data_IF_396807631636
#
_entry.id   IF_396807631636
#
_cell.length_a   1.000
_cell.length_b   1.000
_cell.length_c   1.000
_cell.angle_alpha   90.00
_cell.angle_beta   90.00
_cell.angle_gamma   90.00
#
_symmetry.space_group_name_H-M   'P 1'
#
loop_
_entity.id
_entity.type
_entity.pdbx_description
1 polymer ?
#
# COMPACT_ATOMS: atom_id res chain seq x y z
N UNK A 1 7.49 2.82 -20.53
CA UNK A 1 6.29 3.03 -19.77
C UNK A 1 6.42 4.06 -18.54
N UNK A 2 5.91 5.40 -18.85
CA UNK A 2 5.87 6.14 -17.49
C UNK A 2 5.05 5.74 -16.05
N UNK A 3 5.38 6.62 -15.15
CA UNK A 3 4.29 6.25 -14.18
C UNK A 3 3.11 6.74 -14.07
N UNK A 4 2.62 7.85 -14.34
CA UNK A 4 1.09 8.00 -15.27
C UNK A 4 0.48 6.81 -15.72
N UNK A 5 0.89 6.80 -17.06
CA UNK A 5 0.76 5.73 -18.04
C UNK A 5 0.56 4.38 -16.97
N UNK A 6 1.02 3.85 -16.07
CA UNK A 6 0.54 3.01 -15.35
C UNK A 6 -0.10 3.04 -14.54
N UNK A 7 -0.41 4.22 -13.83
CA UNK A 7 -0.96 4.35 -12.85
C UNK A 7 -2.79 4.12 -13.34
N UNK A 8 -3.10 5.06 -14.63
CA UNK A 8 -3.81 5.09 -15.58
C UNK A 8 -4.49 3.66 -15.83
N UNK A 9 -4.15 2.77 -15.79
CA UNK A 9 -4.48 1.67 -15.85
C UNK A 9 -5.55 0.96 -14.70
N UNK A 10 -5.00 1.59 -13.63
CA UNK A 10 -5.65 1.27 -12.53
C UNK A 10 -7.38 2.25 -12.02
N UNK A 11 -7.30 3.36 -12.74
CA UNK A 11 -8.59 4.31 -12.58
C UNK A 11 -10.06 3.50 -13.52
N UNK A 12 -10.50 2.63 -12.83
CA UNK A 12 -11.53 2.21 -13.39
C UNK A 12 -12.82 2.86 -13.55
N UNK A 13 -12.96 3.61 -12.58
CA UNK A 13 -14.05 4.25 -12.27
C UNK A 13 -13.80 5.79 -12.49
N UNK A 14 -12.73 6.24 -13.20
CA UNK A 14 -12.52 7.76 -13.63
C UNK A 14 -11.54 7.87 -12.42
N UNK A 15 -11.35 7.79 -11.37
CA UNK A 15 -10.49 8.28 -10.11
C UNK A 15 -9.25 8.81 -10.85
N UNK A 16 -8.88 9.94 -10.42
CA UNK A 16 -7.81 10.00 -10.84
C UNK A 16 -6.16 10.67 -9.91
N UNK A 17 -7.30 10.40 -8.32
CA UNK A 17 -6.25 10.66 -7.27
C UNK A 17 -5.02 9.63 -7.43
N UNK A 18 -3.55 10.18 -7.70
CA UNK A 18 -2.33 9.47 -7.34
C UNK A 18 -2.26 8.82 -6.37
N UNK A 19 -2.40 8.91 -5.20
CA UNK A 19 -2.34 7.82 -4.00
C UNK A 19 -3.30 6.77 -3.85
N UNK A 20 -4.49 7.25 -4.57
CA UNK A 20 -5.65 6.07 -4.41
C UNK A 20 -5.28 5.25 -6.07
N UNK A 21 -5.17 6.08 -7.20
CA UNK A 21 -4.49 4.96 -8.08
C UNK A 21 -3.19 4.39 -7.94
N UNK A 22 -2.09 4.74 -6.86
CA UNK A 22 -1.16 3.96 -6.60
C UNK A 22 -1.51 2.94 -5.12
N UNK A 23 -2.17 3.04 -4.58
CA UNK A 23 -2.90 2.01 -3.23
C UNK A 23 -3.54 0.67 -4.40
N UNK A 24 -4.35 1.09 -5.48
CA UNK A 24 -4.74 0.02 -6.36
C UNK A 24 -4.30 -0.68 -7.10
N UNK A 25 -3.11 0.07 -7.37
CA UNK A 25 -2.02 -0.66 -8.28
C UNK A 25 -0.91 -1.34 -7.34
N UNK A 26 -0.66 -0.88 -6.14
CA UNK A 26 0.13 -2.01 -5.11
C UNK A 26 -0.87 -3.72 -4.73
N UNK A 27 -2.32 -3.23 -4.86
CA UNK A 27 -3.31 -4.36 -4.58
C UNK A 27 -3.48 -4.90 -5.27
N UNK A 28 -3.59 -5.17 -6.48
CA UNK A 28 -3.75 -5.54 -7.87
C UNK A 28 -2.83 -5.57 -8.64
N UNK A 29 -2.10 -5.11 -9.13
CA UNK A 29 -0.95 -4.84 -9.84
C UNK A 29 0.48 -5.63 -10.16
N UNK A 30 1.42 -5.70 -10.55
CA UNK A 30 2.30 -6.42 -11.14
C UNK A 30 3.47 -5.81 -9.94
N UNK A 31 4.05 -6.61 -8.84
CA UNK A 31 4.88 -5.54 -7.82
C UNK A 31 5.95 -5.73 -8.52
N UNK A 32 6.41 -6.40 -9.30
CA UNK A 32 7.65 -6.23 -10.46
C UNK A 32 7.73 -4.80 -11.06
N UNK A 33 6.71 -4.58 -11.52
CA UNK A 33 6.55 -3.42 -12.52
C UNK A 33 6.24 -2.58 -11.56
N UNK A 34 5.38 -2.33 -10.43
CA UNK A 34 5.53 -1.35 -9.20
C UNK A 34 7.67 -0.61 -8.88
N UNK A 35 7.76 -1.96 -8.75
CA UNK A 35 9.39 -1.69 -8.16
C UNK A 35 10.59 -1.46 -8.51
N UNK A 36 10.27 -1.35 -10.32
CA UNK A 36 10.87 -0.55 -11.28
C UNK A 36 10.36 0.97 -11.73
N UNK A 37 8.90 1.71 -11.14
CA UNK A 37 8.54 2.93 -11.21
C UNK A 37 8.84 3.66 -10.25
N UNK A 38 8.76 2.86 -9.43
CA UNK A 38 8.42 3.84 -7.73
C UNK A 38 9.60 3.36 -6.90
N UNK A 39 9.65 4.45 -5.86
CA UNK A 39 10.82 4.22 -5.27
C UNK A 39 10.29 3.73 -3.90
N UNK A 40 11.64 2.47 -3.00
CA UNK A 40 10.99 2.13 -2.09
C UNK A 40 10.24 2.98 -0.85
N UNK A 41 10.36 4.37 -1.00
CA UNK A 41 10.73 5.12 0.47
C UNK A 41 8.74 5.34 0.08
N UNK A 42 8.54 5.76 -1.38
CA UNK A 42 7.32 6.14 -1.84
C UNK A 42 6.25 5.28 -1.37
N UNK A 43 6.25 4.03 -1.75
CA UNK A 43 5.59 2.70 -1.96
C UNK A 43 5.59 2.65 0.17
N UNK A 44 6.68 2.68 0.70
CA UNK A 44 6.09 2.46 2.18
C UNK A 44 5.72 3.54 3.07
N UNK A 45 5.69 5.01 2.50
CA UNK A 45 5.15 5.51 2.86
C UNK A 45 3.24 5.69 2.70
N UNK A 46 2.63 5.22 1.70
CA UNK A 46 1.61 5.01 1.24
C UNK A 46 1.20 3.60 1.83
N UNK A 47 1.89 2.50 1.88
CA UNK A 47 1.52 1.22 2.68
C UNK A 47 1.07 1.65 3.90
N UNK A 48 2.01 2.36 4.37
CA UNK A 48 1.82 2.61 5.98
C UNK A 48 0.86 3.52 6.46
N UNK A 49 0.40 4.93 5.57
CA UNK A 49 -0.51 5.27 5.36
C UNK A 49 -2.01 4.94 5.40
N UNK A 50 -2.14 4.39 4.82
CA UNK A 50 -3.04 2.80 4.23
C UNK A 50 -3.26 1.85 4.48
N UNK A 51 -2.13 1.18 5.04
CA UNK A 51 -1.97 -0.34 5.90
C UNK A 51 -3.71 -1.06 6.12
N UNK A 52 -4.44 -0.13 6.29
CA UNK A 52 -5.89 -0.90 6.65
C UNK A 52 -6.44 -1.24 6.16
N UNK A 53 -6.25 -1.25 4.79
CA UNK A 53 -7.21 -1.47 3.22
C UNK A 53 -6.61 -2.54 2.92
N UNK A 54 -4.89 -2.97 3.38
CA UNK A 54 -4.53 -4.34 2.44
C UNK A 54 -4.50 -5.49 3.85
N UNK A 55 -5.10 -6.41 2.56
CA UNK A 55 -5.11 -7.58 3.16
C UNK A 55 -4.14 -8.31 3.81
N UNK A 56 -4.71 -9.08 5.07
CA UNK A 56 -2.71 -9.76 5.56
C UNK A 56 -2.21 -10.45 4.41
N UNK A 57 -2.46 -10.98 3.32
CA UNK A 57 -1.70 -11.87 2.00
C UNK A 57 -0.80 -10.26 1.53
N UNK A 58 -1.81 -9.05 1.46
CA UNK A 58 -1.07 -8.27 0.53
C UNK A 58 -0.30 -7.23 1.82
N UNK A 59 -0.51 -7.57 3.01
CA UNK A 59 0.31 -7.11 3.84
C UNK A 59 1.59 -7.69 4.26
N UNK A 60 1.82 -8.87 4.59
CA UNK A 60 2.94 -9.76 4.80
C UNK A 60 4.03 -9.58 2.99
N UNK A 61 3.27 -9.51 1.74
CA UNK A 61 4.03 -8.82 0.98
C UNK A 61 4.67 -7.38 1.17
N UNK A 62 4.10 -6.55 1.32
CA UNK A 62 4.46 -5.68 1.30
C UNK A 62 5.26 -5.01 2.12
N UNK A 63 5.27 -5.85 3.58
CA UNK A 63 6.00 -5.59 4.47
C UNK A 63 7.76 -6.03 4.30
N UNK A 64 7.58 -7.52 3.76
CA UNK A 64 8.81 -8.19 3.17
C UNK A 64 9.47 -7.75 2.19
N UNK A 65 8.65 -6.85 1.42
CA UNK A 65 8.98 -6.12 -0.03
C UNK A 65 9.55 -4.51 0.53
N UNK A 66 9.35 -4.34 1.50
CA UNK A 66 9.29 -2.92 2.00
C UNK A 66 10.25 -2.42 3.09
N UNK A 67 11.17 -3.75 3.54
CA UNK A 67 11.84 -3.96 4.84
C UNK A 67 11.15 -3.63 5.80
N UNK A 68 9.54 -3.05 5.95
CA UNK A 68 9.37 -2.38 7.11
C UNK A 68 9.19 -3.48 8.71
N UNK A 69 9.67 -2.65 9.34
CA UNK A 69 9.81 -3.23 10.89
C UNK A 69 8.60 -2.93 11.70
N UNK A 70 8.91 -4.45 12.39
CA UNK A 70 7.36 -4.66 13.34
C UNK A 70 7.23 -3.42 14.09
N UNK A 71 8.05 -2.59 14.61
CA UNK A 71 8.19 -1.05 15.33
C UNK A 71 7.37 0.16 14.46
N UNK A 72 8.01 -0.36 13.00
CA UNK A 72 6.77 0.99 12.63
C UNK A 72 5.82 0.36 11.86
N UNK A 73 4.73 -0.87 11.84
CA UNK A 73 4.04 -0.87 11.67
C UNK A 73 2.93 -1.20 13.37
N UNK A 74 3.69 -1.40 14.41
CA UNK A 74 3.03 -0.75 15.44
C UNK A 74 2.43 0.83 15.92
N UNK A 75 3.51 1.72 15.62
CA UNK A 75 3.05 2.75 15.54
C UNK A 75 2.23 3.40 14.65
N UNK A 76 1.95 2.64 13.68
CA UNK A 76 0.93 2.89 12.06
C UNK A 76 -0.41 2.23 12.88
N UNK A 77 -0.23 1.42 13.15
CA UNK A 77 -1.52 0.92 13.66
C UNK A 77 -2.18 1.27 15.11
N UNK A 78 -1.23 1.81 16.29
CA UNK A 78 -1.97 2.67 17.01
C UNK A 78 -2.31 3.67 16.70
N UNK A 79 -1.81 4.67 15.84
CA UNK A 79 -2.69 5.60 15.34
C UNK A 79 -3.84 5.07 14.19
N UNK A 80 -4.08 3.98 14.24
CA UNK A 80 -5.16 3.61 13.06
C UNK A 80 -6.43 3.22 13.90
N UNK A 81 -7.15 3.82 14.23
CA UNK A 81 -8.63 3.29 14.98
C UNK A 81 -9.32 1.71 14.60
N UNK A 82 -8.84 1.32 13.22
CA UNK A 82 -9.44 -0.06 12.50
C UNK A 82 -8.38 -1.19 13.00
N UNK A 83 -7.23 -0.96 13.47
CA UNK A 83 -5.99 -1.62 13.66
C UNK A 83 -6.10 -2.04 15.29
N UNK A 84 -5.86 -0.78 15.88
CA UNK A 84 -6.16 -0.67 17.49
C UNK A 84 -7.22 -1.23 18.30
N UNK A 85 -8.14 -1.47 17.39
CA UNK A 85 -9.45 -2.25 17.83
C UNK A 85 -9.47 -3.16 18.16
N UNK A 86 -9.53 -4.41 19.15
CA UNK A 86 -9.24 -5.69 19.97
C UNK A 86 -10.36 -6.86 19.17
N UNK A 87 -11.75 -5.69 18.95
CA UNK A 87 -12.69 -6.55 18.59
C UNK A 87 -12.99 -7.18 17.24
N UNK A 88 -11.14 -6.96 16.86
CA UNK A 88 -11.80 -7.59 15.04
C UNK A 88 -10.07 -7.94 14.93
N UNK A 89 -9.56 -9.44 15.47
CA UNK A 89 -8.61 -10.11 15.73
C UNK A 89 -9.18 -10.25 14.02
N UNK A 90 -7.78 -9.83 13.18
CA UNK A 90 -7.28 -10.34 12.61
C UNK A 90 -5.77 -11.65 12.21
#
# INVERSE_FOLDING_TARGET
>A
MDREEFLKAFSWDGEESYEELLIRAMLYGNPLKIAQLFTEEELKKVFLENIHRFKRENRAFWQLVLEVSEDELRRCAERNFREGCILFPY
#
